data_IF_678615466164
#
_entry.id   IF_678615466164
#
_cell.length_a   1.000
_cell.length_b   1.000
_cell.length_c   1.000
_cell.angle_alpha   90.00
_cell.angle_beta   90.00
_cell.angle_gamma   90.00
#
_symmetry.space_group_name_H-M   'P 1'
#
loop_
_entity.id
_entity.type
_entity.pdbx_description
1 polymer ?
#
# COMPACT_ATOMS: atom_id res chain seq x y z
N UNK A 1 -23.41 -4.27 -7.98
CA UNK A 1 -24.76 -4.18 -9.12
C UNK A 1 -25.65 -4.91 -7.30
N UNK A 2 -26.87 -4.71 -7.02
CA UNK A 2 -27.55 -5.11 -5.91
C UNK A 2 -27.68 -7.05 -6.10
N UNK A 3 -28.50 -7.84 -5.14
CA UNK A 3 -28.02 -9.27 -5.81
C UNK A 3 -28.65 -9.93 -6.50
N UNK A 4 -29.36 -9.09 -7.83
CA UNK A 4 -30.13 -9.36 -8.81
C UNK A 4 -29.54 -8.78 -9.87
N UNK A 5 -28.26 -8.32 -9.33
CA UNK A 5 -27.50 -7.71 -11.04
C UNK A 5 -27.88 -6.46 -11.67
N UNK A 6 -28.71 -6.14 -10.68
CA UNK A 6 -28.67 -4.10 -11.46
C UNK A 6 -27.47 -3.67 -11.10
N UNK A 7 -27.43 -2.20 -12.11
CA UNK A 7 -26.30 -1.51 -11.47
C UNK A 7 -27.56 -0.78 -9.88
N UNK A 8 -26.29 -0.59 -8.79
CA UNK A 8 -27.09 0.03 -7.79
C UNK A 8 -26.84 1.65 -8.74
N UNK A 9 -27.95 2.47 -7.92
CA UNK A 9 -27.27 4.08 -7.67
C UNK A 9 -26.43 4.72 -7.13
N UNK A 10 -25.80 5.39 -7.97
CA UNK A 10 -24.77 6.12 -7.99
C UNK A 10 -24.61 6.75 -6.85
N UNK A 11 -23.44 6.03 -5.59
CA UNK A 11 -23.04 6.78 -4.57
C UNK A 11 -22.98 8.05 -4.54
N UNK A 12 -24.30 8.46 -3.62
CA UNK A 12 -24.44 10.47 -3.92
C UNK A 12 -23.29 11.18 -3.37
N UNK A 13 -22.51 10.50 -2.17
CA UNK A 13 -21.14 10.82 -1.99
C UNK A 13 -20.24 10.18 -1.84
N UNK A 14 -19.16 10.99 -2.20
CA UNK A 14 -17.64 10.05 -2.32
C UNK A 14 -17.38 11.00 -1.07
N UNK A 15 -17.48 9.64 -0.03
CA UNK A 15 -16.61 9.55 1.27
C UNK A 15 -15.18 9.45 1.06
N UNK A 16 -14.85 10.30 2.02
CA UNK A 16 -13.23 10.29 2.19
C UNK A 16 -12.56 8.70 2.58
N UNK A 17 -11.59 8.31 1.74
CA UNK A 17 -10.47 7.21 2.36
C UNK A 17 -9.71 7.33 4.08
N UNK A 18 -9.80 8.68 4.41
CA UNK A 18 -9.48 9.27 5.92
C UNK A 18 -9.21 10.36 5.94
N UNK A 19 -8.05 10.98 6.98
CA UNK A 19 -8.08 12.38 7.12
C UNK A 19 -6.90 13.09 6.28
N UNK A 20 -6.43 12.36 5.66
CA UNK A 20 -5.25 12.44 4.73
C UNK A 20 -5.83 13.22 3.50
N UNK A 21 -5.22 13.98 2.46
CA UNK A 21 -5.50 13.94 1.04
C UNK A 21 -5.56 12.53 0.19
N UNK A 22 -6.03 11.87 -0.63
CA UNK A 22 -5.66 10.85 -1.39
C UNK A 22 -4.81 10.66 -1.56
N UNK A 23 -3.50 11.96 -2.59
CA UNK A 23 -1.98 11.80 -3.03
C UNK A 23 -1.51 11.13 -2.09
N UNK A 24 -1.69 11.66 -0.70
CA UNK A 24 -0.84 11.35 0.69
C UNK A 24 -1.00 10.05 0.80
N UNK A 25 -2.20 10.10 1.03
CA UNK A 25 -2.40 8.13 1.52
C UNK A 25 -1.95 7.32 0.58
N UNK A 26 -2.37 7.76 -0.51
CA UNK A 26 -1.66 6.79 -2.12
C UNK A 26 0.43 6.52 -1.79
N UNK A 27 0.73 7.79 -1.66
CA UNK A 27 2.50 7.51 -1.11
C UNK A 27 2.40 6.89 -0.10
N UNK A 28 1.71 6.75 0.82
CA UNK A 28 2.19 6.19 2.25
C UNK A 28 1.98 4.66 1.88
N UNK A 29 0.47 4.20 1.26
CA UNK A 29 0.32 2.79 1.46
C UNK A 29 -0.26 2.73 0.16
N UNK A 30 0.13 1.36 -0.40
CA UNK A 30 -0.59 0.73 -1.80
C UNK A 30 -2.04 0.12 -1.06
N UNK A 31 -3.25 0.63 -2.18
CA UNK A 31 -4.46 0.10 -1.35
C UNK A 31 -5.20 -1.17 -1.63
N UNK A 32 -3.96 -2.03 -2.22
CA UNK A 32 -3.97 -3.09 -2.54
C UNK A 32 -4.79 -4.17 -4.41
N UNK A 33 -5.17 -4.97 -4.38
CA UNK A 33 -5.32 -5.17 -5.88
C UNK A 33 -5.87 -4.59 -6.59
N UNK A 34 -6.20 -3.98 -7.86
CA UNK A 34 -6.85 -3.16 -8.62
C UNK A 34 -8.70 -3.36 -8.76
N UNK A 35 -8.93 -4.92 -8.24
CA UNK A 35 -9.97 -5.70 -8.75
C UNK A 35 -11.61 -4.88 -8.42
N UNK A 36 -11.16 -3.87 -6.58
CA UNK A 36 -12.35 -2.84 -6.31
C UNK A 36 -12.46 -1.57 -7.08
N UNK A 37 -11.40 -1.29 -8.11
CA UNK A 37 -11.42 0.04 -8.19
C UNK A 37 -11.33 0.19 -9.50
N UNK A 38 -12.43 1.56 -9.76
CA UNK A 38 -13.06 2.30 -11.29
C UNK A 38 -12.90 3.57 -11.25
N UNK A 39 -12.21 3.80 -12.38
CA UNK A 39 -11.53 4.91 -13.08
C UNK A 39 -12.36 5.45 -14.53
N UNK A 40 -12.61 7.19 -14.15
CA UNK A 40 -13.14 7.14 -15.50
C UNK A 40 -12.24 7.10 -16.12
N UNK A 41 -12.17 7.02 -18.19
CA UNK A 41 -11.94 7.06 -18.93
C UNK A 41 -10.75 7.82 -19.69
N UNK A 42 -11.06 9.36 -19.04
CA UNK A 42 -10.18 10.38 -19.23
C UNK A 42 -9.20 10.05 -17.69
N UNK A 43 -9.68 10.17 -17.03
CA UNK A 43 -8.41 9.85 -15.92
C UNK A 43 -7.55 8.77 -16.26
N UNK A 44 -7.62 7.49 -16.82
CA UNK A 44 -6.87 6.80 -17.68
C UNK A 44 -6.04 7.30 -18.65
N UNK A 45 -6.40 8.02 -19.35
CA UNK A 45 -5.82 8.61 -20.39
C UNK A 45 -5.11 9.80 -20.25
N UNK A 46 -5.81 10.70 -19.57
CA UNK A 46 -4.88 11.79 -19.01
C UNK A 46 -3.37 11.40 -18.15
N UNK A 47 -3.66 9.89 -17.16
CA UNK A 47 -2.46 9.99 -16.42
C UNK A 47 -1.33 9.36 -17.22
N UNK A 48 -1.64 8.44 -18.21
CA UNK A 48 -1.04 7.44 -18.96
C UNK A 48 -0.91 6.26 -18.97
N UNK A 49 -2.08 5.76 -18.12
CA UNK A 49 -2.22 4.44 -18.11
C UNK A 49 -1.07 3.11 -17.30
N UNK A 50 -0.94 2.34 -17.77
CA UNK A 50 -0.01 1.51 -16.45
C UNK A 50 1.55 2.04 -17.07
N UNK A 51 2.42 1.87 -16.48
CA UNK A 51 3.91 1.93 -17.09
C UNK A 51 4.50 0.71 -17.30
N UNK A 52 4.88 0.59 -18.23
CA UNK A 52 4.86 -0.99 -19.24
C UNK A 52 6.78 -1.72 -18.28
N UNK A 53 7.40 -0.86 -17.75
CA UNK A 53 8.65 -0.84 -17.39
C UNK A 53 8.84 -1.08 -15.98
N UNK A 54 7.36 -0.92 -15.37
CA UNK A 54 7.19 -1.45 -13.98
C UNK A 54 7.13 -3.25 -14.15
N UNK A 55 7.82 -3.97 -13.71
CA UNK A 55 7.31 -5.50 -13.47
C UNK A 55 6.30 -5.63 -11.93
N UNK A 56 6.30 -4.62 -11.38
CA UNK A 56 5.51 -4.94 -9.85
C UNK A 56 4.91 -3.50 -9.44
N UNK A 57 4.13 -3.19 -8.33
CA UNK A 57 3.43 -2.01 -8.17
C UNK A 57 2.90 -1.07 -9.32
N UNK A 58 2.85 -1.52 -10.53
CA UNK A 58 2.06 -0.84 -11.98
C UNK A 58 1.25 -0.17 -11.65
N UNK A 59 0.22 -1.26 -10.65
CA UNK A 59 -1.38 -0.50 -9.90
C UNK A 59 -1.14 0.56 -9.09
N UNK A 60 -0.05 0.67 -8.51
CA UNK A 60 0.15 1.41 -7.27
C UNK A 60 0.26 2.91 -7.75
N UNK A 61 1.71 2.63 -8.88
CA UNK A 61 2.25 3.86 -9.33
C UNK A 61 1.10 4.57 -10.48
N UNK A 62 0.24 3.64 -10.87
CA UNK A 62 -0.92 4.52 -11.33
C UNK A 62 -2.18 5.26 -10.32
N UNK A 63 -2.32 4.54 -9.43
CA UNK A 63 -3.56 5.22 -8.37
C UNK A 63 -2.49 6.52 -7.95
N UNK A 64 -1.10 6.49 -7.77
CA UNK A 64 -0.81 7.63 -6.95
C UNK A 64 -0.89 9.24 -8.45
N UNK A 65 -0.46 8.50 -9.25
CA UNK A 65 -0.87 9.51 -10.52
C UNK A 65 -1.53 9.88 -10.78
N UNK A 66 -3.15 9.27 -10.73
CA UNK A 66 -4.89 9.94 -10.51
C UNK A 66 -5.03 10.32 -9.16
N UNK A 67 -4.56 10.01 -8.11
CA UNK A 67 -4.59 10.81 -6.91
C UNK A 67 -3.83 11.99 -6.77
N UNK A 68 -2.72 12.17 -7.50
CA UNK A 68 -2.51 13.80 -7.77
C UNK A 68 -3.18 14.74 -8.86
N UNK A 69 -4.16 14.41 -9.48
CA UNK A 69 -4.83 14.60 -10.36
C UNK A 69 -6.05 14.99 -10.25
N UNK A 70 -7.13 13.62 -9.90
CA UNK A 70 -8.59 13.62 -9.24
C UNK A 70 -8.71 13.52 -8.23
N UNK A 71 -10.33 13.86 -7.52
CA UNK A 71 -10.63 13.23 -5.98
C UNK A 71 -10.83 11.61 -6.21
N UNK A 72 -10.53 11.09 -5.23
CA UNK A 72 -10.53 9.75 -4.98
C UNK A 72 -11.83 9.44 -4.16
N UNK A 73 -13.13 8.54 -4.11
CA UNK A 73 -13.78 8.40 -3.59
C UNK A 73 -14.08 6.99 -2.97
N UNK A 74 -14.60 6.91 -2.19
CA UNK A 74 -14.43 5.12 -1.27
C UNK A 74 -15.67 5.07 -0.86
N UNK A 75 -16.03 3.28 -1.44
CA UNK A 75 -17.29 2.92 -1.18
C UNK A 75 -16.58 1.77 0.15
N UNK A 76 -17.16 1.61 1.81
CA UNK A 76 -16.77 0.63 2.63
C UNK A 76 -17.54 -0.43 1.45
N UNK A 77 -18.59 -0.81 1.34
CA UNK A 77 -18.82 -2.31 0.97
C UNK A 77 -18.22 -3.04 0.62
N UNK A 78 -18.24 -3.87 0.62
CA UNK A 78 -17.47 -5.30 0.05
C UNK A 78 -18.13 -5.40 -1.03
N UNK A 79 -17.34 -4.95 -2.51
CA UNK A 79 -18.03 -5.08 -3.95
C UNK A 79 -16.93 -6.07 -4.96
N UNK A 80 -15.70 -6.51 -3.77
CA UNK A 80 -15.34 -7.99 -4.47
C UNK A 80 -14.56 -8.94 -3.65
N UNK A 81 -14.50 -10.18 -3.84
CA UNK A 81 -13.37 -10.96 -3.04
C UNK A 81 -12.44 -11.24 -4.30
N UNK A 82 -11.37 -10.90 -3.58
CA UNK A 82 -10.14 -11.92 -3.84
C UNK A 82 -9.37 -12.80 -3.36
N UNK A 83 -9.12 -13.77 -4.38
CA UNK A 83 -8.80 -14.92 -3.56
C UNK A 83 -6.90 -14.77 -3.35
N UNK A 84 -6.66 -15.14 -2.51
CA UNK A 84 -4.92 -15.30 -2.14
C UNK A 84 -4.82 -16.72 -2.22
N UNK A 85 -3.23 -16.85 -3.02
CA UNK A 85 -2.82 -18.25 -2.95
C UNK A 85 -1.40 -17.96 -2.66
N UNK A 86 -1.19 -19.10 -2.33
CA UNK A 86 0.71 -19.35 -1.65
C UNK A 86 1.79 -18.91 -3.08
N UNK A 87 2.88 -18.01 -3.31
CA UNK A 87 3.39 -18.06 -4.07
C UNK A 87 2.84 -16.50 -4.57
N UNK A 88 2.07 -15.82 -4.27
CA UNK A 88 1.66 -14.72 -5.60
C UNK A 88 2.56 -13.32 -5.45
N UNK A 89 2.85 -12.77 -6.57
CA UNK A 89 4.28 -11.75 -6.22
C UNK A 89 4.51 -11.04 -4.83
N UNK A 90 3.33 -10.75 -4.04
CA UNK A 90 3.08 -10.24 -3.03
C UNK A 90 3.45 -10.70 -1.68
N UNK A 91 3.80 -12.37 -1.98
CA UNK A 91 4.61 -12.95 -1.20
C UNK A 91 6.37 -12.89 -1.17
N UNK A 92 6.35 -12.31 -2.36
CA UNK A 92 8.13 -11.48 -2.58
C UNK A 92 8.24 -10.45 -1.80
N UNK A 93 8.34 -10.78 -0.69
CA UNK A 93 8.93 -9.41 0.61
C UNK A 93 10.16 -8.38 0.26
N UNK A 94 11.18 -8.82 -0.29
CA UNK A 94 12.21 -8.17 -1.28
C UNK A 94 11.90 -7.46 -2.27
N UNK A 95 11.11 -8.10 -2.93
CA UNK A 95 11.12 -7.20 -4.38
C UNK A 95 9.94 -6.63 -4.41
N UNK A 96 8.47 -6.77 -3.39
CA UNK A 96 7.71 -5.33 -2.75
C UNK A 96 8.23 -4.57 -2.30
N UNK A 97 9.47 -4.49 -1.13
CA UNK A 97 10.24 -2.84 -1.16
C UNK A 97 11.13 -2.43 -1.93
N UNK A 98 11.84 -3.22 -2.84
CA UNK A 98 12.19 -2.25 -4.11
C UNK A 98 11.41 -1.70 -5.22
N UNK A 99 10.48 -2.40 -5.44
CA UNK A 99 9.15 -2.13 -5.95
C UNK A 99 8.42 -0.36 -5.50
N UNK A 100 8.42 -0.98 -4.12
CA UNK A 100 7.58 0.09 -3.43
C UNK A 100 8.43 1.54 -3.52
N UNK A 101 9.97 1.42 -3.49
CA UNK A 101 10.51 2.48 -2.83
C UNK A 101 11.40 3.28 -4.29
N UNK A 102 10.94 2.00 -5.82
CA UNK A 102 10.95 3.00 -6.52
C UNK A 102 9.75 3.39 -7.12
N UNK A 103 8.66 2.77 -7.23
CA UNK A 103 7.26 3.85 -7.40
C UNK A 103 7.35 5.26 -6.60
N UNK A 104 7.75 4.91 -4.85
CA UNK A 104 7.74 6.37 -4.72
C UNK A 104 8.77 7.37 -5.42
N UNK A 105 9.99 7.18 -5.51
CA UNK A 105 10.97 7.88 -6.14
C UNK A 105 10.14 8.47 -7.28
N UNK A 106 9.99 7.25 -8.31
CA UNK A 106 9.43 7.80 -9.91
C UNK A 106 8.24 8.97 -9.72
N UNK A 107 7.09 8.71 -8.42
CA UNK A 107 6.05 10.12 -8.36
C UNK A 107 6.21 10.96 -7.62
N UNK A 108 7.83 11.38 -7.09
CA UNK A 108 8.04 12.36 -6.29
C UNK A 108 7.65 13.52 -7.37
N UNK A 109 8.10 13.32 -8.62
CA UNK A 109 7.87 14.63 -9.46
C UNK A 109 5.95 15.47 -9.31
N UNK A 110 5.17 14.61 -8.78
CA UNK A 110 3.89 14.85 -8.75
C UNK A 110 3.83 15.58 -7.18
N UNK A 111 5.01 16.08 -6.56
CA UNK A 111 4.64 16.60 -5.22
C UNK A 111 4.52 17.53 -5.54
N UNK A 112 3.79 18.76 -4.91
CA UNK A 112 3.28 20.31 -4.68
C UNK A 112 4.62 20.87 -3.53
N UNK A 113 4.58 20.02 -2.17
CA UNK A 113 5.34 19.77 -1.29
C UNK A 113 6.34 18.97 -1.25
N UNK A 114 7.59 18.91 -1.82
CA UNK A 114 8.90 17.88 -1.56
C UNK A 114 9.03 17.52 0.04
N UNK A 115 9.23 18.41 1.19
CA UNK A 115 9.40 18.01 1.97
C UNK A 115 8.33 17.08 2.63
N UNK A 116 6.92 17.45 2.57
CA UNK A 116 6.01 16.96 3.10
C UNK A 116 5.63 15.09 2.48
N UNK A 117 6.13 15.27 0.94
CA UNK A 117 6.35 14.13 -0.39
C UNK A 117 7.28 13.23 0.83
N UNK A 118 8.22 13.66 1.03
CA UNK A 118 9.86 12.82 1.42
C UNK A 118 9.17 12.29 2.90
N UNK A 119 8.56 13.16 3.62
CA UNK A 119 8.18 12.69 5.16
C UNK A 119 6.87 11.23 5.13
N UNK A 120 5.98 11.62 3.83
CA UNK A 120 4.49 10.24 3.94
C UNK A 120 5.38 9.25 3.15
N UNK A 121 6.19 9.48 2.23
CA UNK A 121 7.52 8.52 1.23
C UNK A 121 8.18 7.52 2.81
N UNK A 122 8.56 8.29 3.27
CA UNK A 122 9.65 7.40 4.62
C UNK A 122 8.50 7.16 5.70
N UNK A 123 7.48 7.78 6.01
CA UNK A 123 6.37 7.23 6.76
C UNK A 123 5.82 5.64 5.78
N UNK A 124 5.34 5.82 4.91
CA UNK A 124 5.14 4.41 3.86
C UNK A 124 6.13 3.65 3.93
N UNK A 125 7.24 3.98 3.66
CA UNK A 125 8.42 2.76 3.60
C UNK A 125 8.61 2.00 4.81
N UNK A 126 8.66 3.00 6.13
CA UNK A 126 8.73 2.32 7.26
C UNK A 126 7.39 1.35 7.81
N UNK A 127 6.04 1.90 7.37
CA UNK A 127 5.07 0.98 7.56
C UNK A 127 5.46 -0.31 7.22
N UNK A 128 5.47 0.08 5.62
CA UNK A 128 4.99 -1.79 4.86
C UNK A 128 6.94 -2.12 5.10
N UNK A 129 8.09 -1.88 5.31
CA UNK A 129 9.15 -2.60 6.01
C UNK A 129 8.50 -3.07 7.41
N UNK A 130 7.84 -2.40 8.29
CA UNK A 130 7.26 -2.94 9.55
C UNK A 130 6.81 -4.08 9.35
N UNK A 131 5.51 -4.30 8.78
CA UNK A 131 4.18 -5.15 8.12
C UNK A 131 5.52 -6.53 7.48
N UNK A 132 6.80 -6.50 6.85
CA UNK A 132 7.11 -7.57 6.14
C UNK A 132 8.57 -7.74 7.09
N UNK A 133 8.75 -7.20 8.05
CA UNK A 133 9.67 -7.64 8.84
C UNK A 133 9.14 -8.63 9.97
N UNK A 134 7.83 -8.32 10.48
CA UNK A 134 7.14 -8.65 11.04
C UNK A 134 6.60 -10.05 10.35
N UNK A 135 6.06 -10.03 9.40
CA UNK A 135 5.36 -11.20 7.88
C UNK A 135 6.61 -12.24 8.41
N UNK A 136 7.65 -12.11 8.06
CA UNK A 136 9.05 -12.49 8.13
C UNK A 136 9.74 -13.14 9.27
N UNK A 137 9.51 -12.75 10.62
CA UNK A 137 9.62 -13.19 11.86
C UNK A 137 8.66 -14.18 11.91
N UNK A 138 7.55 -13.70 12.11
CA UNK A 138 5.85 -14.92 12.94
C UNK A 138 5.40 -15.32 12.39
N UNK A 139 5.23 -15.44 10.80
CA UNK A 139 4.58 -16.19 9.67
C UNK A 139 5.35 -17.17 8.52
N UNK A 140 7.12 -17.02 8.83
CA UNK A 140 7.93 -17.80 8.33
C UNK A 140 7.83 -19.41 9.19
N UNK A 141 8.10 -20.85 7.91
CA UNK A 141 8.54 -21.85 8.40
C UNK A 141 10.05 -21.74 8.57
N UNK A 142 10.68 -23.09 8.77
CA UNK A 142 12.13 -23.65 8.84
C UNK A 142 13.19 -22.84 7.66
N UNK A 143 13.80 -22.20 8.62
CA UNK A 143 14.97 -21.37 7.45
C UNK A 143 14.30 -19.37 7.66
N UNK A 144 13.08 -19.27 8.61
CA UNK A 144 12.39 -17.97 8.60
C UNK A 144 13.58 -16.96 8.92
N UNK A 145 14.45 -17.36 10.31
CA UNK A 145 15.88 -16.39 10.28
C UNK A 145 16.77 -15.98 9.30
N UNK A 146 17.22 -16.91 8.79
CA UNK A 146 18.30 -16.95 7.75
C UNK A 146 17.65 -16.17 6.35
N UNK A 147 16.54 -16.14 5.76
CA UNK A 147 15.75 -15.48 5.26
C UNK A 147 15.82 -13.72 5.61
N UNK A 148 15.25 -13.96 7.04
CA UNK A 148 14.85 -12.61 7.39
C UNK A 148 16.49 -12.04 7.76
N UNK A 149 17.41 -12.56 8.24
CA UNK A 149 19.24 -12.21 8.18
C UNK A 149 18.92 -11.44 6.74
N UNK A 150 18.55 -11.84 5.59
CA UNK A 150 19.19 -11.45 3.96
C UNK A 150 18.19 -10.57 3.91
N UNK A 151 17.00 -10.21 4.26
CA UNK A 151 16.35 -9.47 4.08
C UNK A 151 16.81 -8.03 5.06
N UNK A 152 17.25 -8.14 5.91
CA UNK A 152 17.68 -6.95 6.75
C UNK A 152 19.39 -6.26 6.27
N UNK A 153 19.85 -7.90 5.61
CA UNK A 153 21.27 -7.17 5.17
C UNK A 153 21.01 -6.57 4.10
N UNK A 154 19.84 -6.81 3.08
CA UNK A 154 19.60 -5.71 1.97
C UNK A 154 19.29 -4.79 2.30
N UNK A 155 18.21 -4.59 3.41
CA UNK A 155 17.68 -3.40 3.46
C UNK A 155 18.08 -2.83 5.00
N UNK A 156 18.99 -2.26 5.47
CA UNK A 156 19.66 -2.03 6.62
C UNK A 156 18.64 -0.96 7.49
N UNK A 157 17.85 0.14 6.31
CA UNK A 157 16.89 1.02 7.14
C UNK A 157 15.61 -0.09 8.03
N UNK A 158 15.59 -1.72 7.59
CA UNK A 158 14.54 -2.36 8.87
C UNK A 158 15.15 -2.79 10.02
N UNK A 159 16.11 -2.37 10.28
CA UNK A 159 16.62 -2.62 11.52
C UNK A 159 16.17 -1.73 12.95
N UNK A 160 16.40 -0.25 12.55
CA UNK A 160 15.23 0.74 12.97
C UNK A 160 14.01 0.92 13.32
N UNK A 161 13.40 0.05 11.92
CA UNK A 161 12.15 -0.39 12.47
C UNK A 161 11.66 -1.55 13.50
N UNK A 162 12.98 -2.49 13.67
CA UNK A 162 12.74 -3.00 14.84
C UNK A 162 12.80 -2.50 16.04
N UNK A 163 14.14 -1.63 15.60
CA UNK A 163 14.42 -1.09 17.58
C UNK A 163 12.90 -0.04 17.87
N UNK A 164 12.74 0.82 16.56
CA UNK A 164 11.44 1.86 17.21
C UNK A 164 10.01 0.74 17.70
N UNK A 165 10.04 -0.55 16.82
CA UNK A 165 8.82 -1.61 17.22
C UNK A 165 8.89 -1.76 18.48
N UNK A 166 10.54 -2.47 18.69
CA UNK A 166 10.65 -2.87 20.21
C UNK A 166 10.60 -1.89 21.39
N UNK A 167 10.80 -0.62 21.06
CA UNK A 167 10.92 0.54 22.17
C UNK A 167 9.83 1.28 21.91
N UNK A 168 8.66 0.94 21.28
CA UNK A 168 7.45 1.24 21.25
C UNK A 168 6.37 -0.37 22.21
N UNK A 169 6.91 -1.04 21.99
CA UNK A 169 6.25 -2.16 22.96
C UNK A 169 6.86 -2.38 24.30
N UNK A 170 8.08 -1.82 24.92
CA UNK A 170 8.45 -1.74 25.93
C UNK A 170 8.25 -0.39 26.73
N UNK A 171 7.94 1.07 25.69
CA UNK A 171 6.99 1.68 26.55
C UNK A 171 5.21 1.99 26.37
N UNK A 172 4.80 0.24 26.52
CA UNK A 172 3.62 -0.38 26.92
C UNK A 172 2.25 0.08 25.94
N UNK A 173 2.16 0.66 24.52
CA UNK A 173 1.85 0.24 22.92
C UNK A 173 1.61 -0.77 22.67
N UNK A 174 0.98 -1.68 22.90
CA UNK A 174 0.31 -2.74 22.41
C UNK A 174 -0.42 -2.35 21.27
N UNK A 175 0.00 -3.36 20.20
CA UNK A 175 -0.43 -2.94 18.84
C UNK A 175 -2.30 -2.77 18.70
N UNK A 176 -2.90 -2.50 18.06
CA UNK A 176 -4.08 -2.20 18.12
C UNK A 176 -4.58 -3.87 17.19
N UNK A 177 -4.89 -4.29 18.07
CA UNK A 177 -5.85 -5.88 17.95
C UNK A 177 -7.27 -5.23 16.70
N UNK A 178 -6.57 -5.82 15.58
CA UNK A 178 -8.20 -5.61 14.41
C UNK A 178 -9.19 -6.34 15.10
N UNK A 179 -10.00 -5.32 15.53
CA UNK A 179 -11.45 -6.07 16.16
C UNK A 179 -12.15 -7.16 15.35
N UNK A 180 -12.14 -8.42 15.24
CA UNK A 180 -12.93 -9.15 14.87
C UNK A 180 -14.39 -8.98 15.21
N UNK A 181 -15.14 -8.17 14.74
CA UNK A 181 -16.49 -8.06 14.81
C UNK A 181 -16.78 -9.02 14.05
N UNK A 182 -17.68 -10.03 14.63
CA UNK A 182 -18.78 -11.11 14.41
C UNK A 182 -20.07 -10.57 14.01
#
# INVERSE_FOLDING_TARGET
>A
MDAEGRPRDRVPELRRVGALPPFRQAVRRNWGPPVGWTFRREAFERCGGFDPLLRSCEDWDFVIRVASRYAIGYDPSVQVCYRVSEGQMSSNFERMLDAARRVRLKNAAYAQRPLQYRWDALWGQFELGRRILFASLFQGGPGRLGRTARLVARHPHLLWVGALSAASFLAGKRPSSGGSHG
#
